data_IF_019750927145
#
_entry.id   IF_019750927145
#
_cell.length_a   1.000
_cell.length_b   1.000
_cell.length_c   1.000
_cell.angle_alpha   90.00
_cell.angle_beta   90.00
_cell.angle_gamma   90.00
#
_symmetry.space_group_name_H-M   'P 1'
#
loop_
_entity.id
_entity.type
_entity.pdbx_description
1 polymer ?
#
# COMPACT_ATOMS: atom_id res chain seq x y z
N UNK A 1 39.95 11.80 6.31
CA UNK A 1 38.26 11.81 6.94
C UNK A 1 38.31 13.57 7.24
N UNK A 2 37.44 14.19 6.50
CA UNK A 2 37.74 15.83 6.64
C UNK A 2 37.12 16.26 8.35
N UNK A 3 38.39 16.78 9.47
CA UNK A 3 38.17 16.92 10.46
C UNK A 3 37.68 18.34 10.38
N UNK A 4 36.56 18.65 10.39
CA UNK A 4 35.65 19.72 11.10
C UNK A 4 35.22 19.67 12.90
N UNK A 5 35.66 20.14 13.64
CA UNK A 5 34.97 20.38 14.79
C UNK A 5 33.63 19.89 14.68
N UNK A 6 32.97 18.68 14.98
CA UNK A 6 31.62 18.35 14.85
C UNK A 6 30.82 17.88 13.82
N UNK A 7 31.84 17.66 13.28
CA UNK A 7 31.32 16.80 11.70
C UNK A 7 32.21 15.63 11.20
N UNK A 8 31.37 14.66 10.64
CA UNK A 8 31.76 13.08 10.68
C UNK A 8 31.62 13.07 9.24
N UNK A 9 32.30 12.85 8.03
CA UNK A 9 31.88 12.31 6.90
C UNK A 9 32.82 11.04 6.49
N UNK A 10 31.96 9.87 6.52
CA UNK A 10 32.28 8.33 6.57
C UNK A 10 31.73 7.95 4.67
N UNK A 11 32.36 7.87 3.54
CA UNK A 11 31.94 7.49 2.53
C UNK A 11 31.11 6.95 2.30
N UNK A 12 30.21 7.14 1.19
CA UNK A 12 28.52 5.53 1.02
C UNK A 12 28.01 5.57 2.51
N UNK A 13 28.23 5.88 3.34
CA UNK A 13 27.88 5.24 4.83
C UNK A 13 26.67 6.32 5.42
N UNK A 14 27.69 7.32 5.72
CA UNK A 14 27.14 7.95 6.99
C UNK A 14 28.00 9.54 6.65
N UNK A 15 26.94 10.55 6.85
CA UNK A 15 27.41 12.20 6.91
C UNK A 15 26.59 12.18 8.71
N UNK A 16 26.98 12.96 9.26
CA UNK A 16 26.73 13.52 11.01
C UNK A 16 27.50 14.68 11.12
N UNK A 17 26.79 15.45 11.64
CA UNK A 17 26.66 16.82 12.14
C UNK A 17 25.77 17.14 13.19
N UNK A 18 26.87 18.06 14.39
CA UNK A 18 26.48 18.42 15.31
C UNK A 18 25.60 19.79 14.79
N UNK A 19 24.59 20.43 15.50
CA UNK A 19 24.49 21.67 14.91
C UNK A 19 23.64 22.55 16.79
N UNK A 20 24.13 23.15 17.06
CA UNK A 20 23.18 23.07 18.27
C UNK A 20 23.18 24.91 17.97
N UNK A 21 22.96 25.59 17.25
CA UNK A 21 23.08 27.40 16.90
C UNK A 21 21.76 27.25 16.19
N UNK A 22 21.17 26.46 15.16
CA UNK A 22 20.71 26.58 13.98
C UNK A 22 19.51 25.47 14.34
N UNK A 23 18.92 26.12 13.36
CA UNK A 23 17.43 25.24 13.01
C UNK A 23 18.34 23.90 11.92
N UNK A 24 17.57 22.65 12.67
CA UNK A 24 18.64 21.23 12.51
C UNK A 24 17.70 21.08 11.16
N UNK A 25 16.52 21.43 10.93
CA UNK A 25 15.70 21.33 9.36
C UNK A 25 16.50 21.90 8.12
N UNK A 26 16.68 22.90 8.53
CA UNK A 26 16.96 23.78 7.80
C UNK A 26 19.14 23.22 7.29
N UNK A 27 19.32 22.82 8.46
CA UNK A 27 20.56 21.95 8.13
C UNK A 27 21.27 20.85 7.48
N UNK A 28 20.00 20.16 8.02
CA UNK A 28 19.92 18.72 7.49
C UNK A 28 19.65 18.55 5.98
N UNK A 29 18.70 19.89 5.39
CA UNK A 29 18.38 19.81 4.12
C UNK A 29 19.28 20.65 3.13
N UNK A 30 20.06 21.16 3.69
CA UNK A 30 21.08 21.87 3.42
C UNK A 30 22.25 20.97 3.12
N UNK A 31 22.42 19.99 3.87
CA UNK A 31 24.10 18.76 3.67
C UNK A 31 23.03 17.69 2.86
N UNK A 32 21.69 17.53 2.86
CA UNK A 32 21.62 16.37 1.97
C UNK A 32 21.79 17.07 0.08
N UNK A 33 21.56 18.52 0.34
CA UNK A 33 21.95 18.91 -1.31
C UNK A 33 23.43 18.75 -1.80
N UNK A 34 24.38 19.38 -0.48
CA UNK A 34 25.76 19.45 -1.04
C UNK A 34 26.63 18.18 -0.87
N UNK A 35 25.73 17.01 -0.65
CA UNK A 35 26.48 15.53 -0.07
C UNK A 35 27.17 15.55 -1.70
N UNK A 36 28.41 14.87 -1.47
CA UNK A 36 29.46 14.79 -2.69
C UNK A 36 29.55 12.89 -2.68
N UNK A 37 29.42 12.44 -1.88
CA UNK A 37 29.62 10.96 -1.82
C UNK A 37 28.64 10.22 -1.42
N UNK A 38 26.84 10.15 -1.83
CA UNK A 38 25.86 9.41 -1.63
C UNK A 38 26.34 8.80 -0.58
N UNK A 39 26.07 9.38 0.92
CA UNK A 39 26.52 8.48 1.98
C UNK A 39 24.94 8.48 2.16
N UNK A 40 24.99 7.01 2.40
CA UNK A 40 23.16 6.33 3.11
C UNK A 40 22.16 7.00 4.14
N UNK A 41 22.89 7.25 4.64
CA UNK A 41 22.52 8.27 6.12
C UNK A 41 23.14 9.71 6.12
N UNK A 42 22.21 10.63 6.05
CA UNK A 42 22.84 11.78 6.97
C UNK A 42 21.84 11.95 8.18
N UNK A 43 22.78 12.75 9.32
CA UNK A 43 22.20 12.81 11.04
C UNK A 43 22.77 14.49 10.99
N UNK A 44 22.09 15.15 12.37
CA UNK A 44 22.17 16.10 12.25
C UNK A 44 21.13 15.93 13.59
N UNK A 45 22.15 16.48 14.77
CA UNK A 45 21.62 16.59 15.99
C UNK A 45 22.21 17.39 17.28
N UNK A 46 21.86 18.03 17.98
CA UNK A 46 21.80 19.25 19.00
C UNK A 46 22.08 18.45 20.24
N UNK A 47 21.93 17.11 20.54
CA UNK A 47 21.48 15.80 21.55
C UNK A 47 20.84 15.70 22.45
N UNK A 48 19.42 16.65 21.86
CA UNK A 48 17.96 16.68 22.50
C UNK A 48 17.25 15.73 21.53
N UNK A 49 17.63 16.48 19.97
CA UNK A 49 16.84 16.01 18.80
C UNK A 49 17.83 15.35 18.18
N UNK A 50 17.47 14.44 17.14
CA UNK A 50 18.25 14.03 16.35
C UNK A 50 17.17 13.66 14.52
N UNK A 51 17.81 14.29 13.82
CA UNK A 51 17.17 14.46 12.55
C UNK A 51 18.14 13.23 11.65
N UNK A 52 17.47 12.53 10.89
CA UNK A 52 18.49 11.69 10.06
C UNK A 52 17.72 11.43 8.44
N UNK A 53 18.16 11.34 7.62
CA UNK A 53 17.50 11.02 6.19
C UNK A 53 18.02 9.78 5.93
N UNK A 54 17.41 8.92 5.25
CA UNK A 54 18.02 7.44 4.61
C UNK A 54 18.01 7.91 2.88
N UNK A 55 19.47 8.44 2.60
CA UNK A 55 19.66 8.49 1.13
C UNK A 55 19.16 7.86 -0.23
N UNK A 56 18.52 6.62 0.47
CA UNK A 56 18.30 5.29 -0.68
C UNK A 56 17.07 5.40 -0.68
N UNK A 57 16.54 5.58 0.33
CA UNK A 57 15.18 5.30 0.29
C UNK A 57 14.27 6.86 0.75
N UNK A 58 14.30 7.87 0.68
CA UNK A 58 14.08 9.01 0.53
C UNK A 58 13.16 8.97 2.60
N UNK A 59 13.66 7.93 2.72
CA UNK A 59 12.82 8.08 4.47
C UNK A 59 13.81 9.32 5.34
N UNK A 60 12.75 9.66 6.39
CA UNK A 60 12.91 11.02 7.03
C UNK A 60 12.77 10.22 9.01
N UNK A 61 13.32 10.50 9.77
CA UNK A 61 13.42 10.54 11.07
C UNK A 61 13.53 11.70 11.19
N UNK A 62 12.61 11.59 12.21
CA UNK A 62 13.15 13.03 13.62
C UNK A 62 12.43 12.79 14.73
N UNK A 63 13.71 12.31 15.86
CA UNK A 63 12.89 12.06 16.96
C UNK A 63 14.21 12.57 18.02
N UNK A 64 13.09 12.66 19.48
CA UNK A 64 14.09 13.25 20.32
C UNK A 64 15.54 11.99 20.48
N UNK A 65 16.23 12.40 21.49
CA UNK A 65 17.12 11.79 21.69
C UNK A 65 16.90 9.98 22.94
N UNK A 66 16.27 10.45 23.44
CA UNK A 66 15.18 9.60 24.10
C UNK A 66 14.30 8.40 23.61
N UNK A 67 13.61 9.12 22.58
CA UNK A 67 13.16 8.43 21.35
C UNK A 67 13.81 7.37 20.81
N UNK A 68 15.37 7.83 20.54
CA UNK A 68 15.82 6.94 19.32
C UNK A 68 15.94 5.72 19.21
N UNK A 69 15.80 4.72 20.51
CA UNK A 69 15.90 2.95 20.57
C UNK A 69 14.20 2.65 20.02
N UNK A 70 13.13 3.17 19.85
CA UNK A 70 11.74 3.26 19.62
C UNK A 70 11.83 3.00 18.12
N UNK A 71 12.95 3.85 17.17
CA UNK A 71 13.39 3.77 16.33
C UNK A 71 14.26 3.20 15.28
N UNK A 72 14.94 1.76 16.12
CA UNK A 72 16.20 1.67 15.74
C UNK A 72 15.81 0.62 14.05
N UNK A 73 14.78 0.45 13.72
CA UNK A 73 14.40 -0.11 12.60
C UNK A 73 14.68 1.04 11.36
N UNK A 74 14.25 2.37 11.52
CA UNK A 74 15.26 3.11 10.80
C UNK A 74 17.04 2.91 10.29
N UNK A 75 17.82 2.34 11.29
CA UNK A 75 19.17 1.93 10.98
C UNK A 75 19.20 0.40 10.66
N UNK A 76 18.10 -0.28 10.58
CA UNK A 76 18.73 -1.67 10.01
C UNK A 76 19.70 -1.37 9.01
N UNK A 77 19.70 -0.74 7.91
CA UNK A 77 20.45 -0.87 6.81
C UNK A 77 22.10 -1.10 7.33
N UNK A 78 22.42 -1.04 8.41
CA UNK A 78 23.67 -0.65 8.85
C UNK A 78 24.25 -2.00 9.06
N UNK A 79 22.82 -2.74 9.59
CA UNK A 79 23.17 -4.16 9.82
C UNK A 79 23.01 -5.27 8.68
N UNK A 80 22.69 -4.76 7.38
CA UNK A 80 22.24 -5.14 6.29
C UNK A 80 20.94 -6.16 6.04
N UNK A 81 20.27 -5.49 6.73
CA UNK A 81 19.07 -5.56 7.04
C UNK A 81 17.90 -3.84 6.38
N UNK A 82 17.39 -4.93 5.24
CA UNK A 82 16.33 -3.44 5.46
C UNK A 82 14.80 -3.31 5.88
N UNK A 83 14.71 -2.00 6.12
CA UNK A 83 13.17 -2.37 6.86
C UNK A 83 12.37 -2.38 6.06
N UNK A 84 11.38 -3.01 6.60
CA UNK A 84 10.13 -3.60 5.38
C UNK A 84 9.38 -2.22 4.82
N UNK A 85 9.85 -1.95 4.12
CA UNK A 85 8.78 -0.38 3.72
C UNK A 85 7.12 -0.90 3.56
N UNK A 86 6.43 -0.26 4.34
CA UNK A 86 4.99 -0.41 4.13
C UNK A 86 5.30 0.29 2.65
N UNK A 87 4.50 0.03 1.51
CA UNK A 87 4.42 0.28 -0.20
C UNK A 87 3.13 0.92 0.66
N UNK A 88 3.68 2.90 0.27
CA UNK A 88 2.76 3.62 0.13
C UNK A 88 1.44 3.02 -0.49
N UNK A 89 0.44 2.63 -0.27
CA UNK A 89 -0.49 2.18 -1.13
C UNK A 89 -0.50 2.87 -2.59
N UNK A 90 -1.16 2.62 -3.25
CA UNK A 90 -0.47 2.74 -4.97
C UNK A 90 -1.86 3.39 -4.76
N UNK A 91 -1.66 5.23 -5.18
CA UNK A 91 -2.87 6.16 -5.27
C UNK A 91 -4.36 5.89 -6.04
N UNK A 92 -3.65 4.70 -6.54
CA UNK A 92 -5.22 4.00 -7.74
C UNK A 92 -5.58 2.92 -6.66
N UNK A 93 -4.82 2.22 -6.27
CA UNK A 93 -5.52 1.14 -5.20
C UNK A 93 -6.49 1.36 -3.97
N UNK A 94 -6.26 3.08 -3.44
CA UNK A 94 -6.87 4.07 -2.56
C UNK A 94 -8.07 4.04 -3.27
N UNK A 95 -8.28 4.84 -4.43
CA UNK A 95 -9.24 5.42 -5.19
C UNK A 95 -9.99 4.26 -5.64
N UNK A 96 -9.60 2.83 -5.50
CA UNK A 96 -10.41 2.04 -6.19
C UNK A 96 -11.08 1.66 -4.46
N UNK A 97 -10.80 1.70 -3.69
CA UNK A 97 -11.27 0.71 -2.53
C UNK A 97 -12.50 1.72 -2.09
N UNK A 98 -12.19 3.27 -2.22
CA UNK A 98 -13.08 4.55 -2.17
C UNK A 98 -14.04 4.23 -2.82
N UNK A 99 -14.11 4.00 -4.12
CA UNK A 99 -15.06 4.20 -4.86
C UNK A 99 -16.16 2.15 -4.87
N UNK A 100 -15.36 1.47 -3.96
CA UNK A 100 -16.05 0.65 -3.82
C UNK A 100 -16.98 0.62 -2.57
N UNK A 101 -16.52 1.77 -1.44
CA UNK A 101 -16.85 1.94 -0.63
C UNK A 101 -18.30 2.90 -0.66
N UNK A 102 -18.17 4.19 -1.90
CA UNK A 102 -19.10 4.33 -2.05
C UNK A 102 -20.46 3.78 -3.01
N UNK A 103 -20.13 3.20 -3.47
CA UNK A 103 -20.52 1.89 -4.20
C UNK A 103 -21.73 1.30 -3.00
N UNK A 104 -21.44 0.60 -2.11
CA UNK A 104 -21.71 0.09 -0.96
C UNK A 104 -23.02 1.19 -0.66
N UNK A 105 -22.44 2.29 -0.26
CA UNK A 105 -23.43 3.68 0.59
C UNK A 105 -24.30 4.01 -0.49
N UNK A 106 -24.32 3.94 -1.70
CA UNK A 106 -25.30 4.21 -2.81
C UNK A 106 -25.90 3.13 -2.47
N UNK A 107 -25.94 1.73 -2.62
CA UNK A 107 -26.80 0.72 -2.92
C UNK A 107 -27.32 0.55 -1.65
N UNK A 108 -27.07 1.11 -0.63
CA UNK A 108 -28.10 0.75 0.76
C UNK A 108 -28.48 2.05 1.26
N UNK A 109 -28.26 3.46 0.43
CA UNK A 109 -29.36 3.95 0.35
C UNK A 109 -30.74 4.04 -0.29
N UNK A 110 -30.22 3.19 -1.39
CA UNK A 110 -31.61 3.19 -2.52
C UNK A 110 -32.70 1.96 -1.65
N UNK A 111 -31.55 0.88 -1.04
CA UNK A 111 -32.09 0.21 -0.52
C UNK A 111 -32.09 -0.10 0.79
N UNK A 112 -33.27 0.36 1.50
CA UNK A 112 -33.43 1.57 3.06
C UNK A 112 -33.15 -0.61 3.80
N UNK A 113 -32.38 -1.51 3.86
CA UNK A 113 -32.73 -2.59 4.85
C UNK A 113 -31.26 -2.55 5.36
N UNK A 114 -31.32 -2.63 6.50
CA UNK A 114 -30.48 -2.57 7.55
C UNK A 114 -30.51 -3.33 8.17
N UNK A 115 -30.79 -5.27 7.84
CA UNK A 115 -30.77 -6.10 8.74
C UNK A 115 -29.42 -7.00 8.17
N UNK A 116 -28.91 -8.00 9.58
CA UNK A 116 -27.61 -8.60 9.11
C UNK A 116 -27.59 -9.47 8.06
N UNK A 117 -28.29 -9.65 7.51
CA UNK A 117 -28.79 -10.86 6.38
C UNK A 117 -28.35 -9.69 4.87
N UNK A 118 -29.23 -8.54 4.87
CA UNK A 118 -28.90 -7.51 3.77
C UNK A 118 -27.20 -7.14 3.76
N UNK A 119 -26.76 -6.65 5.48
CA UNK A 119 -25.78 -6.48 4.93
C UNK A 119 -24.28 -7.27 4.67
N UNK A 120 -24.92 -8.52 5.18
CA UNK A 120 -23.96 -9.72 4.75
C UNK A 120 -24.00 -9.91 3.11
N UNK A 121 -25.32 -9.80 2.65
CA UNK A 121 -25.50 -10.42 0.87
C UNK A 121 -24.33 -9.08 0.26
N UNK A 122 -24.49 -7.86 0.70
CA UNK A 122 -24.21 -6.93 0.08
C UNK A 122 -22.60 -7.38 0.10
N UNK A 123 -21.96 -7.09 1.25
CA UNK A 123 -20.79 -7.74 1.47
C UNK A 123 -20.22 -9.00 0.31
N UNK A 124 -20.95 -10.03 0.54
CA UNK A 124 -20.27 -11.15 -0.40
C UNK A 124 -20.74 -10.72 -2.21
N UNK A 125 -21.40 -9.89 -1.86
CA UNK A 125 -21.38 -9.19 -3.52
C UNK A 125 -20.56 -8.13 -3.78
N UNK A 126 -20.30 -7.61 -2.87
CA UNK A 126 -18.67 -7.09 -3.43
C UNK A 126 -17.52 -7.57 -3.52
N UNK A 127 -17.07 -8.36 -2.66
CA UNK A 127 -15.72 -9.14 -2.91
C UNK A 127 -16.44 -10.08 -3.58
N UNK A 128 -17.43 -10.55 -4.73
CA UNK A 128 -17.72 -10.86 -5.60
C UNK A 128 -16.82 -10.05 -6.68
N UNK A 129 -17.46 -8.86 -6.89
CA UNK A 129 -17.15 -7.73 -8.16
C UNK A 129 -15.49 -7.58 -7.69
N UNK A 130 -15.14 -7.25 -6.61
CA UNK A 130 -13.49 -7.24 -6.58
C UNK A 130 -12.42 -8.17 -7.19
N UNK A 131 -12.84 -9.72 -7.11
CA UNK A 131 -12.44 -10.55 -7.27
C UNK A 131 -12.66 -10.81 -9.15
N UNK A 132 -13.35 -9.93 -9.80
CA UNK A 132 -13.82 -9.90 -11.16
C UNK A 132 -12.73 -8.95 -11.55
N UNK A 133 -12.63 -8.17 -10.96
CA UNK A 133 -11.69 -7.20 -11.25
C UNK A 133 -10.26 -7.50 -11.14
N UNK A 134 -9.56 -7.98 -10.07
CA UNK A 134 -8.66 -8.90 -9.86
C UNK A 134 -8.22 -9.75 -10.63
N UNK A 135 -9.25 -11.00 -10.98
CA UNK A 135 -9.46 -11.46 -12.00
C UNK A 135 -8.99 -11.02 -13.44
N UNK A 136 -9.15 -9.82 -14.18
CA UNK A 136 -8.93 -9.46 -15.67
C UNK A 136 -7.76 -8.41 -15.16
N UNK A 137 -7.12 -8.05 -14.07
CA UNK A 137 -6.05 -7.73 -14.04
C UNK A 137 -4.82 -7.95 -13.61
N UNK A 138 -4.98 -9.68 -13.47
CA UNK A 138 -4.12 -10.78 -12.66
C UNK A 138 -4.19 -11.99 -14.01
N UNK A 139 -4.82 -11.60 -15.55
CA UNK A 139 -4.98 -12.30 -16.68
C UNK A 139 -5.51 -13.60 -16.07
N UNK A 140 -6.14 -13.89 -14.74
CA UNK A 140 -7.42 -15.02 -15.12
C UNK A 140 -8.44 -15.32 -15.90
N UNK A 141 -9.02 -13.55 -16.15
CA UNK A 141 -9.67 -13.19 -17.18
C UNK A 141 -8.79 -12.88 -18.58
N UNK A 142 -9.73 -12.87 -19.42
CA UNK A 142 -8.73 -11.99 -20.88
C UNK A 142 -9.04 -10.84 -20.19
N UNK A 143 -8.09 -9.88 -21.30
CA UNK A 143 -8.03 -8.50 -20.81
C UNK A 143 -9.08 -7.39 -20.72
N UNK A 144 -9.93 -6.87 -20.39
CA UNK A 144 -10.96 -6.41 -19.77
C UNK A 144 -12.28 -7.23 -20.22
N UNK A 145 -12.31 -8.55 -19.71
CA UNK A 145 -12.97 -9.59 -20.26
C UNK A 145 -14.13 -8.98 -19.65
N UNK A 146 -14.43 -9.03 -17.87
CA UNK A 146 -15.56 -9.09 -17.41
C UNK A 146 -15.98 -7.58 -17.28
N UNK A 147 -15.49 -6.37 -17.81
CA UNK A 147 -15.32 -4.95 -18.34
C UNK A 147 -16.50 -4.95 -19.34
N UNK A 148 -15.79 -4.97 -20.32
CA UNK A 148 -16.56 -5.73 -21.89
C UNK A 148 -17.46 -6.26 -21.95
N UNK A 149 -18.06 -7.55 -20.95
CA UNK A 149 -19.27 -8.32 -20.78
C UNK A 149 -20.22 -7.28 -20.54
N UNK A 150 -19.96 -6.89 -19.35
CA UNK A 150 -20.94 -6.07 -18.41
C UNK A 150 -20.98 -4.88 -19.45
N UNK A 151 -20.89 -4.29 -19.91
CA UNK A 151 -20.96 -2.81 -20.95
C UNK A 151 -21.53 -3.49 -22.15
N UNK A 152 -21.13 -4.59 -22.96
CA UNK A 152 -21.96 -5.37 -24.23
C UNK A 152 -23.33 -6.13 -23.83
N UNK A 153 -23.68 -6.87 -22.46
CA UNK A 153 -25.00 -7.41 -22.84
C UNK A 153 -25.65 -6.51 -21.41
N UNK A 154 -25.45 -5.57 -20.80
CA UNK A 154 -26.56 -4.57 -20.26
C UNK A 154 -26.61 -3.29 -20.34
N UNK A 155 -27.78 -2.81 -20.49
CA UNK A 155 -28.11 -1.88 -20.97
C UNK A 155 -27.58 -0.64 -20.24
N UNK A 156 -27.39 1.03 -21.04
CA UNK A 156 -26.54 1.89 -20.43
C UNK A 156 -27.18 2.33 -19.13
N UNK A 157 -28.58 2.40 -19.32
CA UNK A 157 -29.38 2.94 -17.72
C UNK A 157 -29.28 1.64 -16.46
N UNK A 158 -28.86 0.27 -17.02
CA UNK A 158 -28.08 -0.40 -16.39
C UNK A 158 -29.69 -1.37 -15.40
N UNK A 159 -30.84 -1.33 -16.10
CA UNK A 159 -32.19 -1.73 -15.69
C UNK A 159 -32.03 -3.21 -15.63
N UNK A 160 -31.29 -4.06 -16.20
CA UNK A 160 -30.55 -5.05 -16.52
C UNK A 160 -29.37 -5.75 -15.76
N UNK A 161 -28.30 -5.17 -15.21
CA UNK A 161 -27.47 -5.48 -14.76
C UNK A 161 -27.56 -6.88 -13.73
N UNK A 162 -28.44 -6.26 -12.66
CA UNK A 162 -29.12 -7.13 -11.61
C UNK A 162 -29.38 -8.57 -12.01
N UNK A 163 -29.85 -8.74 -13.09
CA UNK A 163 -30.38 -10.44 -14.00
C UNK A 163 -29.19 -10.74 -14.39
N UNK A 164 -28.09 -9.61 -15.23
CA UNK A 164 -26.67 -10.30 -15.82
C UNK A 164 -25.94 -10.78 -14.43
N UNK A 165 -25.42 -9.79 -13.13
CA UNK A 165 -25.02 -10.26 -12.30
C UNK A 165 -25.51 -11.46 -12.03
N UNK A 166 -26.48 -11.78 -11.84
CA UNK A 166 -26.82 -12.88 -10.89
C UNK A 166 -27.11 -14.48 -12.18
N UNK A 167 -27.21 -14.22 -13.13
CA UNK A 167 -26.66 -15.13 -13.76
C UNK A 167 -25.04 -15.46 -13.66
N UNK A 168 -24.02 -14.41 -13.89
CA UNK A 168 -22.86 -14.54 -13.71
C UNK A 168 -22.63 -14.83 -12.78
N UNK A 169 -22.70 -14.52 -11.01
CA UNK A 169 -22.18 -15.36 -10.38
C UNK A 169 -23.11 -16.77 -9.85
N UNK A 170 -24.43 -17.08 -10.44
CA UNK A 170 -24.80 -18.32 -10.37
C UNK A 170 -23.84 -19.20 -11.00
N UNK A 171 -23.66 -18.74 -12.23
CA UNK A 171 -22.44 -20.00 -13.31
C UNK A 171 -21.46 -20.51 -11.95
N UNK A 172 -21.07 -21.46 -11.50
CA UNK A 172 -20.30 -22.36 -11.01
C UNK A 172 -19.37 -22.26 -11.97
N UNK A 173 -18.07 -22.52 -11.61
CA UNK A 173 -16.99 -23.33 -12.55
C UNK A 173 -17.38 -24.48 -13.06
N UNK A 174 -17.49 -24.65 -14.25
CA UNK A 174 -17.43 -26.02 -14.78
C UNK A 174 -16.60 -26.73 -14.59
N UNK A 175 -16.19 -28.32 -14.45
CA UNK A 175 -15.36 -28.44 -13.85
C UNK A 175 -14.53 -29.06 -15.17
N UNK A 176 -13.36 -27.91 -15.76
CA UNK A 176 -13.11 -28.34 -16.99
C UNK A 176 -11.46 -27.84 -16.57
N UNK A 177 -10.71 -28.33 -15.81
CA UNK A 177 -8.91 -28.40 -15.60
C UNK A 177 -8.28 -29.26 -14.48
N UNK A 178 -8.52 -30.71 -14.69
CA UNK A 178 -7.66 -31.63 -13.67
C UNK A 178 -7.07 -30.63 -13.06
N UNK A 179 -6.97 -30.61 -11.70
CA UNK A 179 -5.57 -30.01 -11.19
C UNK A 179 -5.93 -30.14 -9.70
N UNK A 180 -7.45 -28.97 -9.40
CA UNK A 180 -7.80 -28.21 -8.40
C UNK A 180 -8.58 -29.18 -7.54
N UNK A 181 -7.60 -29.02 -5.79
CA UNK A 181 -8.14 -29.56 -5.03
C UNK A 181 -10.01 -29.45 -4.75
N UNK A 182 -10.96 -29.81 -4.46
CA UNK A 182 -12.26 -30.08 -4.80
C UNK A 182 -12.61 -29.17 -3.59
N UNK A 183 -12.28 -28.55 -2.67
CA UNK A 183 -13.15 -28.23 -0.64
C UNK A 183 -13.05 -27.60 -0.35
N UNK A 184 -12.47 -26.21 -1.00
CA UNK A 184 -12.49 -24.73 -0.58
C UNK A 184 -12.89 -23.61 -1.03
N UNK A 185 -13.38 -22.85 -0.76
CA UNK A 185 -14.10 -21.74 -2.12
C UNK A 185 -12.69 -20.82 -2.42
N UNK A 186 -12.98 -20.25 -3.59
CA UNK A 186 -11.78 -19.60 -4.30
C UNK A 186 -11.80 -18.31 -3.04
N UNK A 187 -11.96 -17.90 -2.00
CA UNK A 187 -11.93 -16.42 -0.81
C UNK A 187 -11.47 -17.15 0.05
N UNK A 188 -11.45 -18.55 0.33
CA UNK A 188 -10.60 -19.13 1.58
C UNK A 188 -8.98 -19.40 1.26
N UNK A 189 -8.57 -19.57 0.22
CA UNK A 189 -7.37 -20.02 -0.16
C UNK A 189 -6.57 -18.62 -0.30
N UNK A 190 -7.20 -17.81 -0.07
CA UNK A 190 -5.73 -16.26 -0.19
C UNK A 190 -6.08 -15.71 1.03
N UNK A 191 -6.69 -15.95 2.18
CA UNK A 191 -6.68 -16.06 3.67
C UNK A 191 -5.96 -16.74 4.44
N UNK A 192 -5.20 -17.87 4.17
CA UNK A 192 -4.61 -19.24 4.02
C UNK A 192 -3.30 -18.81 4.12
N UNK A 193 -2.66 -17.92 2.86
CA UNK A 193 -1.78 -18.21 2.13
C UNK A 193 -0.86 -16.93 2.67
N UNK A 194 -1.16 -16.41 3.56
CA UNK A 194 -0.41 -15.04 4.00
C UNK A 194 -0.08 -15.72 5.32
#
# INVERSE_FOLDING_TARGET
MAKNSGEISWKKKLFFREEFNGDLHLTISKIEKELTHSQRFVIVTNYETLLAIDTKTDDRLDCTSTDLPKHYDFFLPWAGMEKARHQNENPADVKAAEKMALLFDVIKKDNPDNSPEFIHQLNVFLSRLLFCFFAEDTHIFLENQFTNAVASHTQPDGSDLNNYLDKLFTVKPTHASSGIPQSLPLCEWWFVSR
#
